data_IF_945986060503
#
_entry.id   IF_945986060503
#
_cell.length_a   1.000
_cell.length_b   1.000
_cell.length_c   1.000
_cell.angle_alpha   90.00
_cell.angle_beta   90.00
_cell.angle_gamma   90.00
#
_symmetry.space_group_name_H-M   'P 1'
#
loop_
_entity.id
_entity.type
_entity.pdbx_description
1 polymer ?
#
# COMPACT_ATOMS: atom_id res chain seq x y z
N UNK A 1 7.62 12.93 -1.44
CA UNK A 1 6.09 12.97 -1.53
C UNK A 1 4.98 11.90 -2.20
N UNK A 2 4.84 11.71 -3.37
CA UNK A 2 4.34 10.78 -3.98
C UNK A 2 4.36 8.98 -3.67
N UNK A 3 5.66 9.01 -3.67
CA UNK A 3 6.10 7.89 -3.07
C UNK A 3 6.13 7.48 -1.56
N UNK A 4 5.71 7.71 -0.64
CA UNK A 4 5.02 7.83 0.18
C UNK A 4 3.74 7.87 0.37
N UNK A 5 3.00 8.65 -0.35
CA UNK A 5 1.66 8.62 -0.02
C UNK A 5 1.36 7.14 -1.05
N UNK A 6 1.71 7.22 -2.38
CA UNK A 6 1.20 5.37 -2.80
C UNK A 6 1.48 4.63 -1.67
N UNK A 7 2.53 4.26 -1.07
CA UNK A 7 2.79 3.63 -0.39
C UNK A 7 1.66 3.23 0.66
N UNK A 8 1.62 4.51 1.58
CA UNK A 8 0.51 4.31 2.80
C UNK A 8 -0.82 4.21 1.58
N UNK A 9 -0.93 4.73 0.74
CA UNK A 9 -2.47 4.07 0.04
C UNK A 9 -2.18 2.68 -0.08
N UNK A 10 -1.25 2.25 -0.51
CA UNK A 10 -1.29 0.62 -0.56
C UNK A 10 -1.19 -0.32 0.35
N UNK A 11 -0.84 0.61 1.73
CA UNK A 11 -1.22 -0.44 2.84
C UNK A 11 -2.88 -0.22 3.33
N UNK A 12 -3.39 0.73 3.22
CA UNK A 12 -4.58 0.39 3.11
C UNK A 12 -6.12 0.25 2.27
N UNK A 13 -5.19 0.11 1.22
CA UNK A 13 -5.99 -0.64 -0.23
C UNK A 13 -6.38 -2.44 0.38
N UNK A 14 -5.11 -2.74 1.26
CA UNK A 14 -5.34 -3.92 1.34
C UNK A 14 -6.46 -4.36 2.62
N UNK A 15 -6.65 -3.37 3.33
CA UNK A 15 -7.77 -3.78 3.64
C UNK A 15 -9.44 -3.67 3.89
N UNK A 16 -10.05 -4.20 3.75
CA UNK A 16 -11.61 -4.52 3.14
C UNK A 16 -12.10 -3.33 3.65
N UNK A 17 -12.21 -2.02 2.93
CA UNK A 17 -12.65 -1.10 3.22
C UNK A 17 -13.41 -0.36 1.89
N UNK A 18 -14.60 0.49 1.93
CA UNK A 18 -15.21 0.93 0.92
C UNK A 18 -13.83 1.80 0.04
N UNK A 19 -13.94 1.93 -1.44
CA UNK A 19 -13.28 2.73 -2.38
C UNK A 19 -13.26 4.11 -1.53
N UNK A 20 -14.48 4.88 -1.33
CA UNK A 20 -14.71 6.29 -1.15
C UNK A 20 -14.11 6.23 0.17
N UNK A 21 -14.05 5.36 1.13
CA UNK A 21 -13.59 5.63 2.40
C UNK A 21 -11.67 5.59 2.38
N UNK A 22 -11.19 4.42 1.34
CA UNK A 22 -9.97 4.44 1.06
C UNK A 22 -9.34 5.53 0.10
N UNK A 23 -10.58 6.83 -0.60
CA UNK A 23 -9.93 7.76 -1.25
C UNK A 23 -9.73 8.64 -0.18
N UNK A 24 -11.03 8.98 0.82
CA UNK A 24 -11.11 10.04 1.39
C UNK A 24 -9.77 9.63 2.29
N UNK A 25 -9.18 9.15 2.96
CA UNK A 25 -8.32 8.36 3.55
C UNK A 25 -6.94 8.86 2.91
N UNK A 26 -6.75 8.86 1.51
CA UNK A 26 -5.70 9.16 0.90
C UNK A 26 -5.66 10.99 0.65
N UNK A 27 -6.63 11.32 0.21
CA UNK A 27 -6.84 12.75 0.16
C UNK A 27 -6.41 13.55 1.46
N UNK A 28 -7.20 13.16 2.45
CA UNK A 28 -6.96 13.47 4.05
C UNK A 28 -5.43 13.55 4.47
N UNK A 29 -4.66 11.95 4.08
CA UNK A 29 -3.19 11.76 3.97
C UNK A 29 -2.20 12.93 3.37
N UNK A 30 -2.45 13.31 1.93
CA UNK A 30 -1.91 14.21 0.94
C UNK A 30 -2.29 15.58 1.21
N UNK A 31 -3.46 16.18 1.90
CA UNK A 31 -3.43 17.26 2.31
C UNK A 31 -3.47 17.85 3.76
N UNK A 32 -2.97 16.80 4.82
CA UNK A 32 -2.85 16.68 6.11
C UNK A 32 -1.50 16.59 6.20
N UNK A 33 -0.24 15.80 5.76
CA UNK A 33 1.04 15.28 5.59
C UNK A 33 1.41 16.26 4.90
N UNK A 34 1.85 16.98 4.00
CA UNK A 34 2.81 18.04 3.25
C UNK A 34 3.40 18.41 4.30
N UNK A 35 2.53 19.54 5.25
CA UNK A 35 3.46 20.35 6.08
C UNK A 35 4.49 19.69 7.15
N UNK A 36 3.60 18.29 7.40
CA UNK A 36 4.63 17.91 8.19
C UNK A 36 5.51 16.97 8.41
N UNK A 37 6.09 17.28 7.02
CA UNK A 37 7.35 16.74 6.62
C UNK A 37 8.67 17.11 5.82
N UNK A 38 9.88 17.18 6.38
CA UNK A 38 10.71 18.12 5.58
C UNK A 38 11.49 17.22 4.28
N UNK A 39 10.46 17.83 3.10
CA UNK A 39 10.99 17.41 2.06
C UNK A 39 12.56 17.77 0.89
N UNK A 40 12.82 18.90 1.31
CA UNK A 40 14.13 19.79 1.24
C UNK A 40 15.61 19.17 2.07
N UNK A 41 15.41 18.35 2.79
CA UNK A 41 16.37 18.36 3.35
C UNK A 41 17.18 16.65 2.69
N UNK A 42 18.48 16.03 3.27
CA UNK A 42 19.03 15.18 2.15
C UNK A 42 18.40 13.91 3.03
N UNK A 43 17.60 14.00 4.37
CA UNK A 43 17.23 13.29 4.85
C UNK A 43 15.90 13.58 5.07
N UNK A 44 15.22 12.66 5.29
CA UNK A 44 13.71 12.81 5.50
C UNK A 44 13.38 12.78 7.10
N UNK A 45 12.81 14.20 7.44
CA UNK A 45 12.85 14.38 8.55
C UNK A 45 11.07 14.88 8.86
N UNK A 46 10.69 15.17 10.32
CA UNK A 46 9.35 15.92 10.42
C UNK A 46 10.04 17.42 10.15
N UNK A 47 9.09 17.94 9.84
CA UNK A 47 9.06 19.43 9.57
C UNK A 47 8.87 20.19 11.48
N UNK A 48 9.61 21.28 11.16
CA UNK A 48 9.57 21.72 13.14
C UNK A 48 8.20 22.19 13.51
N UNK A 49 8.38 21.78 14.66
CA UNK A 49 6.99 21.48 15.69
C UNK A 49 5.79 20.55 15.27
N UNK A 50 6.26 20.18 14.09
CA UNK A 50 5.09 18.54 13.68
C UNK A 50 5.05 17.47 14.47
N UNK A 51 6.15 17.31 15.63
CA UNK A 51 5.65 16.07 16.48
C UNK A 51 4.96 16.89 17.77
N UNK A 52 4.99 18.44 17.99
CA UNK A 52 4.55 18.48 18.98
C UNK A 52 3.16 19.64 18.58
N UNK A 53 2.39 19.51 17.54
CA UNK A 53 1.48 19.74 16.68
C UNK A 53 0.22 18.63 17.02
N UNK A 54 0.87 17.43 17.19
CA UNK A 54 -0.33 16.34 17.25
C UNK A 54 0.02 15.62 17.92
N UNK A 55 -1.61 15.86 19.19
CA UNK A 55 -1.64 15.35 20.51
C UNK A 55 -1.77 14.00 20.31
N UNK A 56 -0.95 13.25 21.19
CA UNK A 56 -1.04 11.93 21.54
C UNK A 56 -2.18 10.79 20.66
N UNK A 57 -3.39 10.72 20.50
CA UNK A 57 -3.77 9.97 20.32
C UNK A 57 -3.82 10.02 18.64
N UNK A 58 -3.71 11.03 18.30
CA UNK A 58 -3.32 11.57 16.60
C UNK A 58 -2.16 10.90 16.29
N UNK A 59 -1.22 11.15 16.97
CA UNK A 59 0.39 10.91 16.88
C UNK A 59 0.38 9.45 16.64
N UNK A 60 0.10 8.73 17.04
CA UNK A 60 0.02 7.26 17.54
C UNK A 60 -0.66 6.99 15.88
N UNK A 61 -2.28 7.41 15.80
CA UNK A 61 -2.71 6.80 14.37
C UNK A 61 -1.49 7.06 13.28
N UNK A 62 -1.14 8.42 13.25
CA UNK A 62 -0.53 9.13 12.41
C UNK A 62 0.66 7.98 12.01
N UNK A 63 0.83 8.35 12.44
CA UNK A 63 2.78 7.37 12.98
C UNK A 63 2.37 6.27 12.46
N UNK A 64 1.69 5.25 12.94
CA UNK A 64 1.50 4.08 12.48
C UNK A 64 0.88 3.42 11.11
N UNK A 65 0.67 4.65 10.15
CA UNK A 65 0.14 4.80 9.01
C UNK A 65 1.35 5.37 8.17
N UNK A 66 2.53 5.96 8.67
CA UNK A 66 3.69 6.23 7.93
C UNK A 66 4.66 5.36 7.73
N UNK A 67 5.00 4.61 8.89
CA UNK A 67 5.44 3.43 9.73
C UNK A 67 5.07 2.25 8.67
N UNK A 68 4.09 2.13 8.54
CA UNK A 68 3.36 1.15 7.22
C UNK A 68 3.68 1.71 5.69
N UNK A 69 3.56 2.73 5.33
CA UNK A 69 3.95 3.50 4.41
C UNK A 69 5.83 2.92 3.93
N UNK A 70 7.04 3.49 4.91
CA UNK A 70 7.84 3.44 4.97
C UNK A 70 8.61 1.68 5.07
N UNK A 71 7.76 1.44 5.56
CA UNK A 71 7.91 -0.32 5.78
C UNK A 71 7.82 -1.25 4.15
N UNK A 72 6.65 -0.43 3.75
CA UNK A 72 6.11 -0.85 1.89
C UNK A 72 7.27 -0.34 1.45
N UNK A 73 7.60 0.82 1.26
CA UNK A 73 8.78 1.39 0.58
C UNK A 73 10.57 0.70 0.64
N UNK A 74 10.09 0.11 1.80
CA UNK A 74 11.39 -0.56 1.89
C UNK A 74 11.30 -2.44 1.31
N UNK A 75 9.98 -2.74 1.21
CA UNK A 75 10.23 -3.87 0.72
C UNK A 75 10.10 -3.89 -0.41
N UNK A 76 9.57 -2.26 -1.21
CA UNK A 76 9.72 -2.20 -2.58
C UNK A 76 11.39 -2.12 -2.92
N UNK A 77 12.33 -1.76 -2.26
CA UNK A 77 13.51 -1.94 -2.70
C UNK A 77 14.11 -2.92 -2.38
N UNK A 78 14.04 -3.89 -1.55
CA UNK A 78 14.43 -5.26 -1.75
C UNK A 78 13.62 -6.14 -2.45
N UNK A 79 12.61 -5.81 -3.66
CA UNK A 79 12.35 -6.74 -4.44
C UNK A 79 10.55 -6.99 -4.06
N UNK A 80 10.19 -7.05 -3.23
CA UNK A 80 9.23 -7.49 -2.61
C UNK A 80 7.83 -6.03 -2.95
N UNK A 81 7.48 -6.49 -4.74
CA UNK A 81 6.42 -5.63 -5.39
C UNK A 81 5.25 -5.81 -4.32
N UNK A 82 4.70 -7.34 -4.12
CA UNK A 82 3.08 -7.43 -4.33
C UNK A 82 3.21 -7.17 -2.35
N UNK A 83 1.89 -6.93 -2.44
CA UNK A 83 1.54 -6.70 -0.38
C UNK A 83 0.40 -7.18 -0.19
N UNK A 84 -0.24 -8.05 0.82
CA UNK A 84 -1.39 -8.58 1.27
C UNK A 84 -1.68 -8.23 2.70
N UNK A 85 -2.70 -7.81 3.22
CA UNK A 85 -3.21 -7.21 4.75
C UNK A 85 -2.34 -9.21 5.11
N UNK A 86 -2.13 -9.33 6.19
CA UNK A 86 -1.99 -10.58 6.66
C UNK A 86 -3.21 -11.40 7.39
N UNK A 87 -3.72 -10.78 8.18
CA UNK A 87 -4.94 -11.03 8.75
C UNK A 87 -5.65 -11.60 7.15
N UNK A 88 -6.13 -11.16 6.45
CA UNK A 88 -6.45 -11.30 5.48
C UNK A 88 -6.28 -12.68 4.34
N UNK A 89 -5.33 -12.83 4.62
CA UNK A 89 -4.29 -13.90 3.83
C UNK A 89 -4.48 -14.59 4.83
N UNK A 90 -4.14 -14.91 6.51
CA UNK A 90 -4.18 -16.26 6.97
C UNK A 90 -5.46 -16.09 7.27
N UNK A 91 -6.87 -15.62 6.87
CA UNK A 91 -8.07 -16.48 7.04
C UNK A 91 -8.56 -16.78 5.99
N UNK A 92 -7.73 -16.39 4.46
CA UNK A 92 -7.91 -17.27 3.22
C UNK A 92 -7.41 -18.81 3.43
N UNK A 93 -6.02 -18.66 4.03
CA UNK A 93 -5.39 -19.72 4.09
C UNK A 93 -6.00 -21.21 5.03
N UNK A 94 -7.05 -20.32 6.12
CA UNK A 94 -7.87 -20.79 7.40
C UNK A 94 -6.98 -21.07 8.17
N UNK A 95 -5.96 -20.28 8.41
CA UNK A 95 -5.11 -20.83 9.38
C UNK A 95 -5.84 -19.46 10.71
N UNK A 96 -5.87 -20.57 11.72
CA UNK A 96 -6.38 -19.87 13.21
C UNK A 96 -5.00 -19.17 14.16
N UNK A 97 -5.75 -17.98 14.53
CA UNK A 97 -4.91 -16.70 15.38
C UNK A 97 -4.18 -18.14 16.46
N UNK A 98 -2.58 -18.16 16.64
CA UNK A 98 -2.16 -18.51 17.69
C UNK A 98 -2.20 -18.10 19.16
N UNK A 99 -2.43 -18.62 20.14
CA UNK A 99 -2.58 -18.25 21.84
C UNK A 99 -1.20 -18.59 22.76
N UNK A 100 -1.11 -17.66 23.16
CA UNK A 100 -0.09 -18.23 24.54
C UNK A 100 -0.34 -17.98 25.91
N UNK A 101 -0.02 -18.88 26.56
CA UNK A 101 -0.50 -18.58 28.09
C UNK A 101 -0.51 -17.28 28.23
N UNK A 102 -1.82 -17.03 29.00
CA UNK A 102 -2.13 -15.99 29.60
C UNK A 102 -1.68 -16.22 31.50
N UNK A 103 -1.25 -14.83 32.41
CA UNK A 103 -1.62 -14.76 33.33
C UNK A 103 -2.76 -14.19 33.89
N UNK A 104 -3.88 -14.22 33.09
CA UNK A 104 -4.64 -13.65 33.14
C UNK A 104 -5.95 -14.55 33.17
N UNK A 105 -7.02 -14.36 34.40
CA UNK A 105 -8.09 -15.64 34.84
C UNK A 105 -9.19 -14.94 34.42
N UNK A 106 -10.20 -15.89 34.02
CA UNK A 106 -11.64 -15.24 34.07
C UNK A 106 -12.31 -15.28 35.23
N UNK A 107 -13.85 -15.30 35.41
CA UNK A 107 -14.04 -15.15 36.98
C UNK A 107 -14.14 -16.22 37.54
N UNK A 108 -14.05 -17.20 36.19
CA UNK A 108 -14.10 -18.86 37.03
C UNK A 108 -12.79 -19.34 37.74
N UNK A 109 -11.73 -18.73 37.53
CA UNK A 109 -10.47 -19.11 37.60
C UNK A 109 -9.86 -19.02 36.58
N UNK A 110 -9.82 -19.46 35.72
CA UNK A 110 -9.32 -20.51 34.39
C UNK A 110 -8.29 -19.15 33.70
N UNK A 111 -7.19 -19.68 33.06
CA UNK A 111 -6.65 -18.50 32.66
C UNK A 111 -7.43 -18.10 31.13
N UNK A 112 -7.21 -17.37 30.85
CA UNK A 112 -7.59 -16.98 29.64
C UNK A 112 -6.33 -16.97 28.42
N UNK A 113 -6.59 -17.91 27.31
CA UNK A 113 -5.20 -17.54 26.33
C UNK A 113 -4.96 -15.78 25.92
N UNK A 114 -4.09 -15.73 25.78
CA UNK A 114 -3.61 -14.35 25.10
C UNK A 114 -3.19 -14.58 23.61
N UNK A 115 -3.89 -14.13 22.73
CA UNK A 115 -3.59 -13.90 21.10
C UNK A 115 -2.85 -13.36 20.98
N UNK A 116 -2.23 -14.44 20.34
CA UNK A 116 -0.63 -13.45 19.48
C UNK A 116 -1.43 -12.90 18.01
N UNK A 117 -0.66 -10.88 18.06
CA UNK A 117 -1.41 -10.03 17.26
C UNK A 117 -0.65 -10.76 15.72
N UNK A 118 -1.61 -10.62 14.90
CA UNK A 118 -0.96 -10.53 13.39
C UNK A 118 -0.07 -9.68 13.56
N UNK A 119 1.13 -9.96 12.36
CA UNK A 119 2.00 -8.79 11.15
C UNK A 119 1.14 -8.42 10.85
N UNK A 120 1.29 -6.95 10.21
CA UNK A 120 0.65 -5.58 9.36
C UNK A 120 0.77 -6.76 7.78
N UNK A 121 1.75 -7.35 7.67
CA UNK A 121 1.65 -7.54 5.72
C UNK A 121 2.06 -8.92 5.43
N UNK A 122 1.71 -9.36 4.77
CA UNK A 122 2.67 -10.45 3.89
C UNK A 122 2.77 -9.81 2.61
N UNK A 123 4.38 -10.14 2.36
CA UNK A 123 4.93 -9.36 0.89
C UNK A 123 5.45 -10.43 0.22
N UNK A 124 5.46 -10.22 -0.77
CA UNK A 124 6.09 -11.41 -2.29
C UNK A 124 6.74 -10.91 -3.41
N UNK A 125 8.25 -11.22 -3.54
CA UNK A 125 8.51 -10.76 -4.47
C UNK A 125 7.89 -11.49 -5.97
N UNK A 126 8.73 -10.82 -7.30
CA UNK A 126 8.09 -11.18 -8.72
C UNK A 126 8.49 -12.99 -8.88
N UNK A 127 9.67 -13.23 -7.83
CA UNK A 127 10.10 -15.21 -8.16
C UNK A 127 8.99 -15.71 -7.33
N UNK A 128 7.82 -14.93 -6.40
CA UNK A 128 6.92 -16.08 -5.79
C UNK A 128 7.96 -15.96 -3.62
N UNK A 129 8.99 -15.42 -3.94
CA UNK A 129 9.63 -15.27 -2.18
C UNK A 129 8.71 -14.75 -1.44
N UNK A 130 8.17 -15.25 -0.27
CA UNK A 130 7.06 -14.64 0.72
C UNK A 130 8.08 -13.65 1.77
N UNK A 131 7.34 -12.69 2.43
CA UNK A 131 8.34 -12.67 3.93
C UNK A 131 6.87 -11.75 4.53
N UNK A 132 7.07 -11.93 6.20
CA UNK A 132 5.98 -11.38 6.95
C UNK A 132 6.50 -10.06 7.67
N UNK A 133 5.86 -8.83 7.78
CA UNK A 133 6.29 -7.53 7.79
C UNK A 133 5.61 -7.10 8.96
N UNK A 134 6.15 -6.40 9.84
CA UNK A 134 5.63 -5.49 11.01
C UNK A 134 6.26 -4.34 10.85
N UNK A 135 5.19 -3.25 10.82
CA UNK A 135 5.39 -2.43 11.09
C UNK A 135 5.75 -1.25 12.78
N UNK A 136 6.84 -0.72 12.56
CA UNK A 136 6.73 0.26 14.21
C UNK A 136 7.01 1.64 14.16
N UNK A 137 6.14 2.50 14.45
CA UNK A 137 6.36 4.10 14.07
C UNK A 137 6.52 4.89 15.46
N UNK A 138 6.92 5.94 15.17
CA UNK A 138 7.35 7.03 16.22
C UNK A 138 7.47 8.73 15.58
N UNK A 139 7.04 9.51 16.14
CA UNK A 139 7.11 10.78 15.88
C UNK A 139 7.83 11.17 17.11
N UNK A 140 9.17 12.24 17.04
CA UNK A 140 10.19 12.60 18.30
C UNK A 140 9.90 13.83 18.30
N UNK A 141 9.81 14.54 19.22
CA UNK A 141 9.72 15.89 19.56
C UNK A 141 11.65 16.41 20.55
N UNK A 142 12.17 17.38 20.27
CA UNK A 142 13.14 17.66 20.96
C UNK A 142 13.36 16.93 22.06
N UNK A 143 14.64 16.21 22.41
CA UNK A 143 14.83 15.66 23.64
C UNK A 143 14.33 14.12 24.19
N UNK A 144 13.61 13.86 23.46
CA UNK A 144 13.04 12.08 23.24
C UNK A 144 13.80 11.14 22.69
N UNK A 145 14.44 10.61 23.23
CA UNK A 145 14.53 9.09 23.10
C UNK A 145 13.83 7.60 22.74
N UNK A 146 13.84 7.29 21.23
CA UNK A 146 13.12 6.57 21.00
C UNK A 146 13.50 5.38 21.86
N UNK A 147 12.35 3.97 22.01
CA UNK A 147 12.39 2.98 22.36
C UNK A 147 12.16 2.02 21.46
N UNK A 148 13.52 2.52 20.37
CA UNK A 148 13.98 1.28 19.55
C UNK A 148 13.63 -0.07 20.00
N UNK A 149 14.65 -0.19 21.01
CA UNK A 149 14.72 -1.93 21.32
C UNK A 149 13.61 -2.48 21.71
N UNK A 150 12.74 -1.67 22.50
CA UNK A 150 11.90 -2.38 22.99
C UNK A 150 10.39 -2.33 22.27
N UNK A 151 10.10 -1.51 21.11
CA UNK A 151 9.39 -1.51 19.99
C UNK A 151 9.95 -2.83 19.06
N UNK A 152 11.47 -3.05 18.99
CA UNK A 152 11.10 -3.75 17.91
C UNK A 152 11.22 -5.34 18.32
N UNK A 153 11.98 -5.68 19.82
CA UNK A 153 11.73 -6.97 20.74
C UNK A 153 10.00 -7.28 20.34
N UNK A 154 9.28 -6.09 20.48
CA UNK A 154 7.74 -6.73 20.61
C UNK A 154 7.49 -6.85 19.12
N UNK A 155 7.84 -6.38 18.42
CA UNK A 155 7.39 -6.72 16.40
C UNK A 155 8.37 -8.20 16.46
N UNK A 156 9.18 -8.52 16.56
CA UNK A 156 9.29 -10.07 16.68
C UNK A 156 9.01 -10.88 17.45
N UNK A 157 8.36 -10.77 18.72
CA UNK A 157 7.44 -11.35 19.60
C UNK A 157 5.97 -11.65 18.60
N UNK A 158 5.77 -10.65 17.55
CA UNK A 158 4.84 -10.60 16.80
C UNK A 158 4.63 -11.54 16.06
N UNK A 159 5.98 -11.65 15.15
CA UNK A 159 6.51 -12.25 13.92
C UNK A 159 6.98 -13.40 14.36
N UNK A 160 7.26 -13.90 15.64
CA UNK A 160 7.82 -15.49 15.70
C UNK A 160 6.94 -16.46 15.09
N UNK A 161 5.96 -16.12 15.93
CA UNK A 161 4.86 -18.02 15.95
C UNK A 161 4.28 -17.99 13.94
N UNK A 162 4.52 -16.98 13.63
CA UNK A 162 3.66 -17.26 12.21
C UNK A 162 4.04 -17.33 11.36
N UNK A 163 5.71 -17.62 10.98
CA UNK A 163 6.20 -18.13 9.51
C UNK A 163 5.81 -19.65 9.22
N UNK A 164 5.88 -20.45 10.62
CA UNK A 164 5.90 -21.64 9.91
C UNK A 164 4.72 -22.11 10.00
N UNK A 165 3.35 -21.36 10.15
CA UNK A 165 2.24 -22.06 10.07
C UNK A 165 1.86 -22.41 8.87
N UNK A 166 2.61 -21.49 7.67
CA UNK A 166 2.60 -22.06 6.32
C UNK A 166 3.16 -22.95 5.47
N UNK A 167 2.98 -23.54 4.34
CA UNK A 167 3.53 -24.41 3.34
C UNK A 167 3.81 -23.78 2.06
N UNK A 168 4.77 -23.34 1.34
CA UNK A 168 6.14 -23.85 2.09
C UNK A 168 5.98 -22.43 3.19
N UNK A 169 7.23 -23.08 3.98
CA UNK A 169 7.29 -22.20 5.17
C UNK A 169 7.95 -20.44 5.46
N UNK A 170 7.07 -19.58 5.79
CA UNK A 170 7.50 -18.15 5.25
C UNK A 170 8.86 -17.73 6.13
N UNK A 171 10.10 -18.02 5.62
CA UNK A 171 10.95 -17.63 6.41
C UNK A 171 11.60 -16.72 6.69
N UNK A 172 11.60 -15.39 5.75
CA UNK A 172 12.07 -14.10 5.80
C UNK A 172 10.55 -13.00 6.93
N UNK A 173 11.21 -12.40 7.75
CA UNK A 173 10.21 -12.11 8.18
C UNK A 173 10.95 -10.50 8.72
N UNK A 174 10.03 -9.41 8.57
CA UNK A 174 11.06 -8.03 8.97
C UNK A 174 10.13 -7.22 9.93
N UNK A 175 10.70 -7.02 11.14
CA UNK A 175 10.84 -5.68 11.61
C UNK A 175 10.82 -4.39 11.48
N UNK A 176 10.03 -3.24 10.71
CA UNK A 176 10.21 -2.14 10.43
C UNK A 176 10.21 -0.82 11.30
N UNK A 177 11.26 -0.52 11.93
CA UNK A 177 11.17 0.82 12.55
C UNK A 177 11.12 1.71 11.69
N UNK A 178 10.17 2.72 11.96
CA UNK A 178 10.71 4.59 11.64
C UNK A 178 10.44 4.94 12.97
N UNK A 179 11.33 6.05 12.58
CA UNK A 179 11.53 7.42 13.72
C UNK A 179 11.69 8.55 13.15
N UNK A 180 10.92 9.07 13.19
CA UNK A 180 11.43 10.51 12.26
C UNK A 180 11.13 11.19 13.65
N UNK A 181 12.25 12.48 13.31
CA UNK A 181 12.78 13.61 14.03
C UNK A 181 12.37 14.56 13.54
N UNK A 182 12.21 15.89 14.03
CA UNK A 182 12.07 17.43 13.84
C UNK A 182 13.58 17.49 13.47
N UNK A 183 14.23 18.52 12.92
CA UNK A 183 15.04 18.89 12.58
C UNK A 183 15.88 19.61 13.79
N UNK A 184 15.99 20.06 14.74
CA UNK A 184 16.39 20.71 15.92
C UNK A 184 18.36 19.83 16.24
N UNK A 185 18.81 21.29 16.49
CA UNK A 185 20.18 20.85 16.34
C UNK A 185 21.06 20.48 17.51
N UNK A 186 20.49 19.96 18.87
CA UNK A 186 21.06 19.54 19.63
C UNK A 186 20.47 17.94 20.15
N UNK A 187 19.59 17.89 19.29
CA UNK A 187 19.00 16.21 19.46
C UNK A 187 20.87 15.05 18.75
N UNK A 188 21.49 14.36 19.03
CA UNK A 188 22.30 13.17 19.31
C UNK A 188 22.32 12.32 18.24
N UNK A 189 20.91 12.38 17.87
CA UNK A 189 20.39 10.72 16.81
C UNK A 189 19.38 11.36 15.85
N UNK A 190 20.01 10.77 14.56
CA UNK A 190 19.37 11.34 13.31
C UNK A 190 17.58 10.46 13.32
N UNK A 191 16.81 10.99 12.51
CA UNK A 191 15.85 10.10 12.03
C UNK A 191 16.55 8.93 11.79
N UNK A 192 15.29 7.66 11.71
CA UNK A 192 16.19 6.67 11.19
C UNK A 192 15.21 5.24 11.19
N UNK A 193 15.38 4.42 10.24
CA UNK A 193 15.06 3.07 10.10
C UNK A 193 15.35 1.93 10.16
N UNK A 194 15.29 1.09 11.01
CA UNK A 194 15.35 -0.07 11.72
C UNK A 194 15.08 -1.50 11.27
N UNK A 195 15.74 -2.64 10.57
CA UNK A 195 15.34 -3.56 10.54
C UNK A 195 15.58 -4.75 10.52
N UNK A 196 14.93 -5.87 11.14
CA UNK A 196 15.32 -7.04 11.69
C UNK A 196 14.86 -8.26 11.03
N UNK A 197 15.53 -9.08 10.32
CA UNK A 197 15.06 -10.52 9.80
C UNK A 197 15.46 -11.64 10.72
N UNK A 198 14.71 -12.00 11.75
CA UNK A 198 15.03 -13.70 12.47
C UNK A 198 14.46 -14.39 11.34
N UNK A 199 15.19 -15.92 11.14
CA UNK A 199 15.26 -17.15 10.81
C UNK A 199 14.19 -17.58 11.48
N UNK A 200 13.88 -18.47 10.90
CA UNK A 200 12.04 -19.01 10.99
C UNK A 200 12.19 -20.72 10.55
N UNK A 201 11.87 -21.24 11.45
CA UNK A 201 11.25 -23.08 11.94
C UNK A 201 10.59 -23.27 10.80
N UNK A 202 10.55 -24.70 10.72
CA UNK A 202 8.95 -25.50 10.02
C UNK A 202 8.67 -26.10 10.72
N UNK A 203 7.54 -25.87 10.73
CA UNK A 203 5.96 -26.84 11.71
C UNK A 203 5.81 -27.72 10.70
N UNK A 204 5.67 -29.09 11.23
CA UNK A 204 5.12 -29.97 10.63
C UNK A 204 3.45 -30.24 10.04
N UNK A 205 2.76 -29.18 11.08
CA UNK A 205 1.51 -29.11 10.57
C UNK A 205 0.75 -27.56 9.53
N UNK A 206 1.81 -27.18 9.19
CA UNK A 206 1.80 -26.51 8.74
C UNK A 206 0.74 -25.97 7.05
N UNK A 207 0.25 -25.10 6.90
CA UNK A 207 -0.92 -25.13 6.19
C UNK A 207 -0.70 -24.43 4.48
N UNK A 208 -0.60 -25.46 3.31
CA UNK A 208 -0.29 -25.42 2.27
C UNK A 208 -0.96 -23.86 2.07
N UNK A 209 -0.55 -23.02 1.22
CA UNK A 209 -0.44 -21.69 0.24
C UNK A 209 -0.18 -21.68 -0.85
N UNK A 210 -1.58 -21.37 -1.33
CA UNK A 210 -1.59 -20.96 -2.49
C UNK A 210 -0.99 -20.50 -3.71
N UNK A 211 0.09 -20.09 -4.57
CA UNK A 211 1.01 -19.85 -5.07
C UNK A 211 0.73 -18.35 -5.19
N UNK A 212 -0.14 -18.25 -5.87
CA UNK A 212 -0.88 -16.66 -6.47
C UNK A 212 -1.47 -15.56 -5.02
N UNK A 213 -1.93 -16.16 -3.55
CA UNK A 213 -2.77 -15.79 -3.25
C UNK A 213 -2.23 -14.13 -3.46
N UNK A 214 -0.92 -14.14 -2.67
CA UNK A 214 -0.58 -12.61 -2.33
C UNK A 214 -0.98 -11.80 -3.37
N UNK A 215 -0.63 -12.20 -4.54
CA UNK A 215 -1.19 -10.82 -5.79
C UNK A 215 -2.19 -10.83 -6.15
N UNK A 216 -3.30 -11.68 -5.71
CA UNK A 216 -4.75 -11.98 -5.84
C UNK A 216 -5.06 -10.91 -4.94
N UNK A 217 -4.72 -10.99 -3.26
CA UNK A 217 -4.89 -9.94 -2.40
C UNK A 217 -4.26 -8.54 -3.20
N UNK A 218 -3.04 -8.28 -3.32
CA UNK A 218 -2.44 -7.02 -3.80
C UNK A 218 -3.86 -6.22 -4.67
N UNK A 219 -3.90 -6.73 -6.15
CA UNK A 219 -4.63 -6.63 -7.09
C UNK A 219 -5.87 -6.25 -6.44
N UNK A 220 -6.79 -7.78 -5.76
CA UNK A 220 -7.97 -7.15 -5.21
C UNK A 220 -7.73 -5.86 -4.42
N UNK A 221 -7.19 -5.57 -3.57
CA UNK A 221 -6.95 -4.66 -2.76
C UNK A 221 -6.88 -2.99 -3.69
N UNK A 222 -6.47 -3.22 -4.52
CA UNK A 222 -5.65 -2.11 -5.45
C UNK A 222 -7.21 -1.48 -6.55
N UNK A 223 -7.91 -2.73 -6.93
CA UNK A 223 -8.99 -3.08 -7.54
C UNK A 223 -10.46 -2.47 -7.30
N UNK A 224 -10.28 -2.74 -5.65
CA UNK A 224 -11.41 -2.15 -5.10
C UNK A 224 -11.12 -0.35 -4.51
N UNK A 225 -9.59 0.15 -4.37
CA UNK A 225 -9.64 0.69 -4.04
C UNK A 225 -10.29 2.08 -5.48
N UNK A 226 -10.03 1.17 -6.55
CA UNK A 226 -10.33 1.82 -7.66
C UNK A 226 -11.81 1.86 -8.08
N UNK A 227 -12.64 1.23 -7.38
CA UNK A 227 -14.10 1.44 -7.26
C UNK A 227 -14.71 -0.25 -7.87
N UNK A 228 -13.59 -1.11 -8.10
CA UNK A 228 -13.79 -2.18 -9.11
C UNK A 228 -13.76 -3.03 -8.72
N UNK A 229 -14.99 -3.39 -7.38
CA UNK A 229 -15.40 -4.04 -6.44
C UNK A 229 -15.55 -5.45 -6.80
N UNK A 230 -16.44 -5.77 -8.14
CA UNK A 230 -16.90 -7.31 -8.52
C UNK A 230 -15.69 -7.70 -9.12
N UNK A 231 -14.49 -7.20 -9.87
CA UNK A 231 -12.90 -7.87 -10.28
C UNK A 231 -12.57 -8.43 -8.99
N UNK A 232 -13.01 -6.88 -8.12
CA UNK A 232 -12.09 -7.28 -6.92
C UNK A 232 -12.24 -8.52 -6.10
N UNK A 233 -13.69 -8.25 -5.40
CA UNK A 233 -14.06 -9.64 -5.07
C UNK A 233 -13.49 -10.86 -5.52
N UNK A 234 -13.77 -11.37 -7.28
CA UNK A 234 -13.60 -12.45 -7.79
C UNK A 234 -12.26 -12.77 -7.71
N UNK A 235 -10.99 -11.83 -7.23
CA UNK A 235 -9.69 -12.29 -6.90
C UNK A 235 -9.47 -13.19 -5.89
N UNK A 236 -10.22 -12.69 -4.70
CA UNK A 236 -10.24 -13.08 -3.56
C UNK A 236 -11.06 -14.31 -3.53
N UNK A 237 -12.23 -14.63 -4.34
CA UNK A 237 -13.21 -15.79 -3.75
C UNK A 237 -12.70 -16.77 -5.50
N UNK A 238 -11.89 -17.60 -5.46
CA UNK A 238 -10.87 -18.53 -6.55
C UNK A 238 -12.50 -19.19 -6.72
N UNK A 239 -13.33 -19.79 -6.27
CA UNK A 239 -14.61 -20.65 -6.29
C UNK A 239 -15.43 -19.76 -6.95
N UNK A 240 -15.27 -18.97 -6.81
CA UNK A 240 -17.13 -18.00 -7.93
C UNK A 240 -16.55 -18.07 -9.23
N UNK A 241 -18.18 -18.98 -10.17
CA UNK A 241 -18.22 -18.61 -11.03
C UNK A 241 -18.52 -18.00 -11.90
N UNK A 242 -18.81 -16.90 -11.43
CA UNK A 242 -19.60 -15.72 -12.10
C UNK A 242 -18.50 -15.20 -12.45
N UNK A 243 -18.32 -15.14 -14.28
CA UNK A 243 -17.46 -14.02 -14.71
C UNK A 243 -17.83 -12.77 -14.77
N UNK A 244 -17.10 -11.56 -14.24
CA UNK A 244 -17.17 -9.77 -14.55
C UNK A 244 -16.88 -9.43 -15.36
N UNK A 245 -18.01 -9.33 -16.14
CA UNK A 245 -17.16 -8.12 -17.44
C UNK A 245 -17.31 -6.84 -17.07
N UNK A 246 -16.20 -6.03 -17.01
CA UNK A 246 -15.67 -4.56 -15.86
C UNK A 246 -15.12 -3.95 -17.77
N UNK A 247 -15.55 -2.65 -17.12
CA UNK A 247 -14.82 -1.75 -18.88
C UNK A 247 -13.83 -0.52 -17.76
N UNK A 248 -12.78 -0.19 -18.39
CA UNK A 248 -11.65 0.12 -17.94
C UNK A 248 -11.44 1.78 -18.96
N UNK A 249 -11.64 2.99 -18.15
CA UNK A 249 -10.98 3.95 -19.08
C UNK A 249 -8.89 3.68 -18.91
N UNK A 250 -8.83 3.94 -20.07
CA UNK A 250 -7.37 3.55 -20.09
C UNK A 250 -6.97 5.37 -21.17
N UNK A 251 -5.38 5.81 -20.21
CA UNK A 251 -5.05 6.91 -20.63
C UNK A 251 -3.49 6.51 -20.95
N UNK A 252 -2.84 7.14 -21.41
CA UNK A 252 -1.12 7.29 -20.90
C UNK A 252 -0.41 8.29 -20.61
N UNK A 253 -0.15 8.29 -19.71
CA UNK A 253 1.01 9.18 -18.75
C UNK A 253 2.12 8.87 -18.15
N UNK A 254 3.02 9.64 -17.53
CA UNK A 254 3.63 9.14 -16.47
C UNK A 254 4.61 7.58 -17.81
N UNK A 255 5.13 7.73 -19.12
CA UNK A 255 5.50 7.11 -19.66
C UNK A 255 4.63 5.55 -19.52
N UNK A 256 4.24 5.36 -19.29
CA UNK A 256 2.91 3.94 -19.68
C UNK A 256 1.61 4.53 -19.84
N UNK A 257 0.67 3.00 -19.90
CA UNK A 257 -0.51 3.24 -20.48
C UNK A 257 -1.19 2.44 -18.90
N UNK A 258 -2.11 3.17 -19.11
CA UNK A 258 -2.74 3.08 -17.58
C UNK A 258 -4.29 2.69 -17.19
N UNK A 259 -4.83 1.49 -17.00
CA UNK A 259 -6.49 1.60 -16.95
C UNK A 259 -6.38 2.63 -15.01
N UNK A 260 -7.34 3.77 -15.20
CA UNK A 260 -7.80 5.01 -14.17
C UNK A 260 -8.64 5.13 -13.67
N UNK A 261 -8.44 5.43 -12.15
CA UNK A 261 -9.73 6.31 -11.97
C UNK A 261 -8.89 7.84 -11.12
N UNK A 262 -9.77 9.03 -11.50
CA UNK A 262 -9.64 10.10 -10.47
C UNK A 262 -10.25 9.79 -9.30
N UNK A 263 -9.52 10.63 -8.19
CA UNK A 263 -10.00 10.40 -6.76
C UNK A 263 -9.96 12.07 -6.28
N UNK A 264 -9.61 12.94 -6.90
CA UNK A 264 -9.60 14.26 -6.58
C UNK A 264 -9.09 14.95 -8.19
N UNK A 265 -9.74 16.51 -7.67
CA UNK A 265 -9.32 17.75 -8.58
C UNK A 265 -8.48 18.37 -7.77
N UNK A 266 -7.35 19.22 -9.03
CA UNK A 266 -6.09 19.91 -7.91
C UNK A 266 -6.21 21.46 -8.75
N UNK A 267 -6.54 22.00 -8.13
CA UNK A 267 -6.53 23.63 -9.06
C UNK A 267 -5.58 24.11 -9.38
N UNK A 268 -5.42 24.50 -10.67
CA UNK A 268 -3.93 25.05 -11.00
C UNK A 268 -3.55 25.99 -9.61
N UNK A 269 -1.90 25.41 -8.97
CA UNK A 269 -1.68 25.91 -8.14
C UNK A 269 -0.35 27.10 -8.53
N UNK A 270 -0.50 28.13 -7.43
CA UNK A 270 1.07 28.80 -7.76
C UNK A 270 2.11 28.30 -7.17
N UNK A 271 2.90 28.65 -7.32
CA UNK A 271 3.96 27.82 -6.91
C UNK A 271 4.73 27.46 -5.25
N UNK A 272 3.76 28.58 -4.76
CA UNK A 272 4.48 28.14 -3.80
C UNK A 272 3.01 27.96 -2.31
N UNK A 273 2.30 27.43 -3.43
CA UNK A 273 0.62 26.85 -2.69
C UNK A 273 0.39 25.42 -1.81
N UNK A 274 0.21 25.31 -0.64
CA UNK A 274 -0.04 23.80 -0.54
C UNK A 274 -0.68 23.13 -1.14
N UNK A 275 -0.77 21.63 -1.52
CA UNK A 275 -1.51 20.87 -2.40
C UNK A 275 -2.85 20.92 -2.20
N UNK A 276 -3.85 21.75 -2.95
CA UNK A 276 -4.86 21.50 -2.91
C UNK A 276 -5.69 20.23 -3.63
N UNK A 277 -6.98 19.68 -2.92
CA UNK A 277 -7.69 18.62 -3.53
C UNK A 277 -8.67 18.75 -3.11
N UNK A 278 -9.79 18.45 -4.33
CA UNK A 278 -11.01 18.35 -3.85
C UNK A 278 -11.99 17.21 -4.26
N UNK A 279 -12.32 16.27 -3.65
CA UNK A 279 -12.48 14.62 -3.65
C UNK A 279 -13.58 14.95 -5.04
N UNK A 280 -13.57 13.96 -5.87
CA UNK A 280 -14.60 13.85 -6.80
C UNK A 280 -15.71 12.70 -6.74
N UNK A 281 -17.41 12.87 -7.04
CA UNK A 281 -17.93 12.36 -6.76
C UNK A 281 -17.30 10.57 -7.15
N UNK A 282 -18.39 9.56 -6.53
CA UNK A 282 -18.57 8.27 -7.06
C UNK A 282 -19.44 8.13 -8.34
N UNK A 283 -18.75 8.19 -8.99
CA UNK A 283 -19.65 8.76 -10.48
C UNK A 283 -19.00 8.90 -11.58
N UNK A 284 -18.29 9.21 -11.44
CA UNK A 284 -17.42 9.91 -12.36
C UNK A 284 -16.27 9.04 -13.16
N UNK A 285 -16.53 9.22 -14.28
CA UNK A 285 -16.57 9.81 -15.75
C UNK A 285 -18.14 9.68 -16.11
N UNK A 286 -19.07 8.72 -15.87
CA UNK A 286 -20.12 8.59 -16.75
C UNK A 286 -20.92 9.12 -16.18
N UNK A 287 -21.14 9.86 -14.71
CA UNK A 287 -21.92 10.96 -14.28
C UNK A 287 -21.95 12.13 -14.78
N UNK A 288 -20.49 12.66 -15.13
CA UNK A 288 -20.58 14.04 -15.03
C UNK A 288 -19.76 14.14 -16.40
N UNK A 289 -19.85 14.49 -17.41
CA UNK A 289 -19.60 15.46 -18.09
C UNK A 289 -18.30 16.38 -18.38
N UNK A 290 -17.22 15.94 -18.50
CA UNK A 290 -15.93 16.94 -18.46
C UNK A 290 -16.52 18.33 -19.16
N UNK A 291 -17.29 18.65 -20.31
CA UNK A 291 -17.60 19.51 -20.68
C UNK A 291 -18.34 20.67 -20.03
N UNK A 292 -18.81 20.01 -18.50
CA UNK A 292 -19.19 21.08 -17.70
C UNK A 292 -17.86 21.91 -17.08
N UNK A 293 -16.67 21.86 -17.50
CA UNK A 293 -15.68 22.40 -16.63
C UNK A 293 -15.06 23.05 -17.96
N UNK A 294 -15.34 24.67 -17.61
CA UNK A 294 -14.87 25.86 -18.92
C UNK A 294 -13.77 26.04 -19.60
N UNK A 295 -12.53 25.34 -18.17
CA UNK A 295 -10.86 25.77 -18.37
C UNK A 295 -10.80 24.60 -18.06
N UNK A 296 -9.92 23.79 -19.11
CA UNK A 296 -9.51 22.66 -18.99
C UNK A 296 -7.66 22.76 -19.39
N UNK A 297 -7.59 24.43 -19.57
CA UNK A 297 -6.00 24.68 -19.52
C UNK A 297 -5.42 24.30 -18.20
N UNK A 298 -4.50 23.44 -18.05
CA UNK A 298 -3.61 23.67 -16.46
C UNK A 298 -4.40 23.02 -15.64
N UNK A 299 -5.31 22.27 -15.38
CA UNK A 299 -5.62 21.53 -14.88
C UNK A 299 -5.36 20.30 -14.30
N UNK A 300 -5.48 19.80 -13.34
CA UNK A 300 -4.63 18.32 -12.97
C UNK A 300 -6.03 17.62 -12.03
N UNK A 301 -5.65 16.23 -12.26
CA UNK A 301 -6.28 15.52 -11.23
C UNK A 301 -5.46 14.44 -10.69
N UNK A 302 -5.66 14.27 -9.17
CA UNK A 302 -5.07 12.95 -8.71
C UNK A 302 -5.91 11.40 -9.25
N UNK A 303 -4.93 10.88 -9.64
CA UNK A 303 -5.80 9.11 -9.78
C UNK A 303 -4.83 8.41 -9.36
N UNK A 304 -5.78 7.13 -9.47
CA UNK A 304 -5.24 5.39 -8.95
C UNK A 304 -5.03 4.90 -10.14
N UNK A 305 -4.54 4.32 -10.62
CA UNK A 305 -4.16 3.07 -12.01
C UNK A 305 -3.53 2.46 -11.90
N UNK A 306 -3.67 1.33 -12.95
CA UNK A 306 -3.29 -0.18 -12.28
C UNK A 306 -2.99 -0.31 -14.00
N UNK A 307 -1.17 -0.50 -14.84
CA UNK A 307 -0.82 -1.02 -15.96
C UNK A 307 -1.68 -1.56 -16.76
N UNK A 308 -2.26 -1.60 -18.13
CA UNK A 308 -2.88 -2.06 -19.09
C UNK A 308 -2.31 -3.47 -18.84
N UNK A 309 -1.66 -3.72 -19.19
CA UNK A 309 -0.86 -5.12 -19.34
C UNK A 309 -0.98 -6.06 -18.02
N UNK A 310 -0.63 -5.04 -17.24
CA UNK A 310 -0.82 -6.07 -15.89
C UNK A 310 -2.34 -6.39 -15.89
N UNK A 311 -3.04 -5.29 -15.46
CA UNK A 311 -4.80 -5.47 -15.56
C UNK A 311 -5.08 -6.78 -16.73
N UNK A 312 -5.13 -6.77 -17.94
CA UNK A 312 -5.07 -7.98 -18.98
C UNK A 312 -4.49 -9.17 -18.38
N UNK A 313 -3.16 -9.09 -17.54
CA UNK A 313 -2.72 -10.38 -17.16
C UNK A 313 -3.69 -10.85 -16.17
N UNK A 314 -3.68 -10.16 -15.15
CA UNK A 314 -4.74 -10.52 -13.90
C UNK A 314 -6.27 -10.78 -14.74
N UNK A 315 -6.69 -10.06 -15.44
CA UNK A 315 -7.75 -10.74 -16.02
C UNK A 315 -7.80 -12.33 -16.43
N UNK A 316 -6.95 -12.25 -17.44
CA UNK A 316 -6.28 -13.84 -18.34
C UNK A 316 -6.33 -14.83 -17.10
N UNK A 317 -5.92 -14.62 -16.00
CA UNK A 317 -5.73 -15.62 -14.96
C UNK A 317 -6.61 -15.89 -14.03
N UNK A 318 -7.33 -14.69 -13.96
CA UNK A 318 -9.07 -15.17 -13.18
C UNK A 318 -9.59 -15.85 -14.18
N UNK A 319 -9.59 -15.43 -15.15
CA UNK A 319 -10.93 -16.17 -16.28
C UNK A 319 -10.42 -17.90 -16.14
N UNK A 320 -8.70 -18.23 -16.33
CA UNK A 320 -8.57 -19.02 -16.81
C UNK A 320 -8.05 -20.36 -15.36
N UNK A 321 -8.19 -19.32 -14.33
CA UNK A 321 -8.27 -20.09 -12.71
C UNK A 321 -6.37 -20.12 -13.29
N UNK A 322 -5.71 -19.50 -14.10
CA UNK A 322 -4.46 -20.57 -13.99
C UNK A 322 -3.26 -19.18 -13.66
N UNK A 323 -2.81 -19.06 -12.81
CA UNK A 323 -2.28 -18.30 -11.93
C UNK A 323 -0.89 -18.30 -12.31
N UNK A 324 -0.62 -19.08 -12.51
CA UNK A 324 1.03 -19.39 -13.30
C UNK A 324 1.15 -18.08 -14.72
N UNK A 325 0.46 -17.09 -15.10
CA UNK A 325 0.47 -16.56 -15.83
C UNK A 325 0.53 -14.93 -15.34
N UNK A 326 0.53 -14.96 -13.89
CA UNK A 326 1.25 -14.06 -12.96
C UNK A 326 2.40 -14.43 -12.55
N UNK A 327 3.18 -15.52 -12.52
CA UNK A 327 4.72 -15.79 -12.13
C UNK A 327 5.59 -15.49 -13.32
N UNK A 328 5.20 -15.47 -14.39
CA UNK A 328 6.15 -14.88 -15.45
C UNK A 328 5.86 -13.14 -16.30
N UNK A 329 5.51 -12.76 -14.99
CA UNK A 329 5.74 -11.32 -14.84
C UNK A 329 7.06 -10.62 -15.04
N UNK A 330 7.69 -11.38 -15.63
CA UNK A 330 9.17 -10.84 -16.10
C UNK A 330 9.46 -10.40 -17.59
N UNK A 331 8.58 -9.63 -17.83
CA UNK A 331 8.12 -8.63 -18.56
C UNK A 331 8.71 -7.12 -17.85
N UNK A 332 9.85 -6.80 -17.37
CA UNK A 332 9.97 -5.45 -17.43
C UNK A 332 9.37 -4.57 -18.10
N UNK A 333 8.23 -3.84 -18.46
CA UNK A 333 7.79 -2.73 -18.67
C UNK A 333 9.54 -1.73 -19.25
N UNK A 334 10.22 -1.75 -20.17
CA UNK A 334 11.16 -1.47 -20.98
C UNK A 334 12.05 -1.61 -20.07
N UNK A 335 12.79 -2.94 -20.32
CA UNK A 335 14.44 -2.23 -20.17
C UNK A 335 15.56 -1.86 -21.37
N UNK A 336 14.83 -0.51 -21.50
CA UNK A 336 15.17 0.21 -22.32
C UNK A 336 15.17 1.97 -21.86
N UNK A 337 16.43 2.23 -21.11
CA UNK A 337 17.17 3.13 -20.50
C UNK A 337 16.86 2.78 -18.87
N UNK A 338 17.60 3.03 -18.02
CA UNK A 338 18.20 3.09 -16.74
C UNK A 338 17.38 3.36 -16.00
N UNK A 339 17.19 3.57 -14.87
CA UNK A 339 16.44 3.72 -13.65
C UNK A 339 16.68 5.77 -13.38
N UNK A 340 16.84 6.17 -14.70
CA UNK A 340 16.66 8.04 -14.95
C UNK A 340 15.52 8.67 -14.62
N UNK A 341 15.02 8.70 -14.07
CA UNK A 341 13.69 9.97 -12.85
C UNK A 341 12.87 8.76 -13.17
N UNK A 342 12.28 7.99 -12.86
CA UNK A 342 10.95 7.13 -12.58
C UNK A 342 10.05 7.86 -11.56
N UNK A 343 10.45 9.11 -10.68
CA UNK A 343 9.80 9.88 -10.20
C UNK A 343 9.87 11.53 -10.73
N UNK A 344 8.67 11.32 -11.49
CA UNK A 344 7.95 12.61 -12.09
C UNK A 344 7.66 13.72 -10.77
N UNK A 345 8.09 14.49 -10.55
CA UNK A 345 7.28 15.51 -9.19
C UNK A 345 5.96 15.33 -8.83
N UNK A 346 4.46 14.71 -10.30
CA UNK A 346 3.72 14.29 -10.27
C UNK A 346 3.33 12.89 -9.77
N UNK A 347 3.81 12.32 -9.99
CA UNK A 347 3.33 10.41 -9.32
C UNK A 347 4.13 9.77 -9.26
N UNK A 348 3.92 8.69 -8.84
CA UNK A 348 4.86 7.31 -8.21
C UNK A 348 4.43 6.39 -8.97
N UNK A 349 5.24 5.17 -9.18
CA UNK A 349 4.68 3.63 -9.97
C UNK A 349 5.26 2.75 -8.95
N UNK A 350 5.16 1.61 -8.40
CA UNK A 350 5.41 0.63 -8.00
C UNK A 350 5.83 -0.54 -8.88
N UNK A 351 6.59 -1.90 -9.04
CA UNK A 351 6.70 -2.56 -9.73
C UNK A 351 5.74 -3.66 -10.13
N UNK A 352 4.75 -3.80 -9.23
CA UNK A 352 3.23 -4.47 -9.35
C UNK A 352 2.31 -3.92 -10.70
N UNK A 353 2.74 -2.37 -10.96
CA UNK A 353 2.11 -1.91 -11.86
C UNK A 353 1.19 -0.66 -11.74
N UNK A 354 1.28 -0.84 -10.07
CA UNK A 354 -0.10 0.43 -9.50
C UNK A 354 0.83 1.90 -10.02
N UNK A 355 -0.23 3.09 -9.81
CA UNK A 355 0.38 4.42 -9.85
C UNK A 355 -0.50 5.07 -9.01
N UNK A 356 -0.04 5.97 -8.42
CA UNK A 356 -0.61 6.77 -8.42
C UNK A 356 -0.39 8.50 -8.57
N UNK A 357 -0.90 9.56 -8.69
CA UNK A 357 -0.15 10.65 -9.07
C UNK A 357 -0.90 11.90 -9.67
N UNK A 358 -0.62 12.87 -9.80
CA UNK A 358 -1.49 13.95 -10.81
C UNK A 358 -1.05 13.66 -11.90
N UNK A 359 -2.23 13.15 -13.02
CA UNK A 359 -2.32 13.69 -14.56
C UNK A 359 -3.09 14.94 -15.17
N UNK A 360 -2.40 15.37 -16.08
CA UNK A 360 -2.94 17.16 -16.74
C UNK A 360 -3.91 16.52 -17.20
N UNK A 361 -5.34 16.87 -16.94
CA UNK A 361 -6.79 16.46 -17.70
C UNK A 361 -6.44 16.48 -19.49
N UNK A 362 -5.59 16.82 -19.98
CA UNK A 362 -5.72 17.38 -20.94
C UNK A 362 -4.90 16.17 -21.61
N UNK A 363 -4.03 15.26 -21.05
CA UNK A 363 -3.28 14.26 -21.09
C UNK A 363 -4.31 13.02 -21.62
N UNK A 364 -5.31 13.00 -20.45
CA UNK A 364 -6.57 12.16 -20.53
C UNK A 364 -7.39 12.50 -21.66
N UNK A 365 -7.25 13.50 -22.23
CA UNK A 365 -8.00 13.58 -23.92
C UNK A 365 -7.27 13.37 -25.16
N UNK A 366 -6.04 13.43 -25.02
CA UNK A 366 -5.26 13.63 -26.14
C UNK A 366 -5.40 12.41 -27.09
N UNK A 367 -5.04 11.02 -26.07
CA UNK A 367 -5.91 9.58 -26.12
C UNK A 367 -7.18 9.37 -26.01
N UNK A 368 -7.81 10.00 -27.75
CA UNK A 368 -9.33 9.44 -27.35
C UNK A 368 -9.96 8.52 -26.49
N UNK A 369 -10.75 8.68 -25.59
CA UNK A 369 -11.71 8.18 -24.53
C UNK A 369 -11.32 6.65 -24.95
N UNK A 370 -10.57 5.75 -24.89
CA UNK A 370 -9.91 4.13 -24.87
C UNK A 370 -10.61 3.26 -23.90
N UNK A 371 -11.58 2.97 -23.69
CA UNK A 371 -12.16 1.85 -22.84
C UNK A 371 -11.90 0.53 -23.26
N UNK A 372 -11.55 0.03 -22.22
CA UNK A 372 -11.48 -1.42 -22.56
C UNK A 372 -12.12 -2.30 -21.70
N UNK A 373 -12.61 -3.06 -22.34
CA UNK A 373 -13.39 -3.87 -21.56
C UNK A 373 -12.71 -5.67 -21.41
N UNK A 374 -12.70 -5.78 -20.28
CA UNK A 374 -12.21 -6.79 -19.74
C UNK A 374 -13.27 -8.04 -18.81
N UNK A 375 -12.93 -9.32 -19.03
CA UNK A 375 -13.46 -10.02 -18.63
C UNK A 375 -12.91 -11.00 -17.06
N UNK A 376 -13.34 -11.09 -16.00
CA UNK A 376 -12.32 -11.68 -15.14
C UNK A 376 -12.70 -12.76 -14.54
#
# INVERSE_FOLDING_TARGET
MWRLAHAVKKAECVNPVLASMANSMTLGFLLENQHLFDYSGTQFNLADGAASYLDDFSQTGLTGRVAQGFALLQMENEGYAFVGRFDTFRKKCGVAVPTVPSRRRNRLGKLIPKRIRSPDFVVETKSGDRALVESKGSFLNGGKVADIKGSMSDALKQLAPWGSQFSPAITKKFAVGTYLREPESTDREPSLMAIVDPEGGQDEDAVPVPPDLVRRLNYAGWLSAMGYRAPSRNLVSPHSTDRVRETFQVAEFGGGRYAYVPIAWVPPQKPDDLLRVFHLPTGWPGEYSIANFHETDNQMIVVLALDIQVLERVARASRSRSWSSLEDASSDPGDAGAFTKRDDERGNRFSDGSFMGLVRLEQLFVSSYEAVTLDF
#
